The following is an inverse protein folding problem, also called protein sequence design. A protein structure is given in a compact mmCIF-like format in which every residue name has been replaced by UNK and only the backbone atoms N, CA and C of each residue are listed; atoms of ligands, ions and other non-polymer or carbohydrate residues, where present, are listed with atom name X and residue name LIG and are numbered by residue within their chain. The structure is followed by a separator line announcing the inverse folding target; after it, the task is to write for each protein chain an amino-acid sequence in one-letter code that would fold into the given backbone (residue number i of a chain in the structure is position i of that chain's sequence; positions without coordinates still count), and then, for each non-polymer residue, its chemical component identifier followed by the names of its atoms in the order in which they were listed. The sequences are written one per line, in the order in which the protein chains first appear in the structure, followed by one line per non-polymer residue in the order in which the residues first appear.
data_IF_723407205995
#
_entry.id   IF_723407205995
#
_cell.length_a   1.000
_cell.length_b   1.000
_cell.length_c   1.000
_cell.angle_alpha   90.00
_cell.angle_beta   90.00
_cell.angle_gamma   90.00
#
_symmetry.space_group_name_H-M   'P 1'
#
loop_
_entity.id
_entity.type
_entity.pdbx_description
1 polymer ?
#
# COMPACT_ATOMS: atom_id res chain seq x y z
N UNK A 1 -1.54 -0.32 8.98
CA UNK A 1 -2.42 -0.30 7.67
C UNK A 1 -3.79 -1.66 8.23
N UNK A 2 -4.83 -1.22 8.17
CA UNK A 2 -5.90 -1.99 8.35
C UNK A 2 -6.56 -2.58 7.28
N UNK A 3 -7.24 -3.57 7.01
CA UNK A 3 -7.84 -4.59 5.90
C UNK A 3 -9.04 -3.36 5.63
N UNK A 4 -9.39 -2.51 6.19
CA UNK A 4 -10.53 -1.60 5.22
C UNK A 4 -9.44 -0.60 4.61
N UNK A 5 -8.26 -0.48 4.99
CA UNK A 5 -7.70 0.72 3.81
C UNK A 5 -6.98 -0.34 2.68
N UNK A 6 -6.59 -1.52 3.21
CA UNK A 6 -6.21 -2.25 1.63
C UNK A 6 -7.47 -2.18 0.62
N UNK A 7 -8.91 -2.98 1.14
CA UNK A 7 -9.65 -2.80 0.15
C UNK A 7 -10.43 -1.56 -0.47
N UNK A 8 -10.23 -0.05 0.31
CA UNK A 8 -10.39 1.13 0.02
C UNK A 8 -8.75 1.31 -1.26
N UNK A 9 -7.70 0.68 -1.34
CA UNK A 9 -7.06 0.79 -2.49
C UNK A 9 -7.14 -0.23 -3.60
N UNK A 10 -7.87 -0.93 -3.16
CA UNK A 10 -8.85 -1.96 -4.46
C UNK A 10 -9.68 -1.76 -5.13
N UNK A 11 -11.16 -0.92 -4.09
CA UNK A 11 -11.76 0.08 -5.09
C UNK A 11 -11.46 0.76 -5.65
N UNK A 12 -10.40 1.59 -5.68
CA UNK A 12 -10.06 2.61 -5.96
C UNK A 12 -9.40 2.38 -7.39
N UNK A 13 -8.36 1.33 -6.90
CA UNK A 13 -7.78 0.94 -8.31
C UNK A 13 -8.76 0.42 -9.67
N UNK A 14 -9.83 0.00 -8.93
CA UNK A 14 -11.43 -0.91 -9.58
C UNK A 14 -11.85 0.34 -10.70
N UNK A 15 -11.77 1.27 -9.87
CA UNK A 15 -12.91 2.38 -10.36
C UNK A 15 -11.50 3.25 -11.39
N UNK A 16 -10.45 3.28 -10.49
CA UNK A 16 -9.15 4.22 -11.73
C UNK A 16 -9.68 3.26 -13.54
N UNK A 17 -10.00 2.17 -13.09
CA UNK A 17 -9.74 1.22 -14.64
C UNK A 17 -11.03 1.51 -15.45
N UNK A 18 -12.33 1.33 -14.61
CA UNK A 18 -13.31 1.50 -15.34
C UNK A 18 -13.79 3.20 -16.17
N UNK A 19 -13.75 4.13 -14.51
CA UNK A 19 -14.45 4.80 -15.02
C UNK A 19 -13.18 6.41 -14.76
N UNK A 20 -11.97 6.15 -14.11
CA UNK A 20 -10.76 7.10 -13.64
C UNK A 20 -11.21 7.55 -12.18
N UNK A 21 -10.72 8.34 -12.23
CA UNK A 21 -10.47 8.65 -10.63
C UNK A 21 -10.38 10.69 -10.76
N UNK A 22 -11.30 10.83 -10.00
CA UNK A 22 -11.41 12.27 -9.00
C UNK A 22 -9.97 12.66 -8.80
N UNK A 23 -9.56 13.88 -8.94
CA UNK A 23 -8.67 14.84 -8.05
C UNK A 23 -8.84 14.77 -6.64
N UNK A 24 -9.67 14.29 -5.95
CA UNK A 24 -9.67 13.99 -4.68
C UNK A 24 -9.68 12.72 -4.72
N UNK A 25 -9.41 11.68 -5.46
CA UNK A 25 -9.59 10.12 -4.93
C UNK A 25 -7.87 9.89 -5.80
N UNK A 26 -7.26 10.64 -6.14
CA UNK A 26 -6.31 10.17 -6.31
C UNK A 26 -5.46 10.85 -5.54
N UNK A 27 -5.74 11.61 -4.57
CA UNK A 27 -5.47 12.35 -3.68
C UNK A 27 -5.02 11.14 -2.01
N UNK A 28 -6.49 10.41 -2.00
CA UNK A 28 -6.96 9.81 -1.29
C UNK A 28 -5.85 8.12 -1.65
N UNK A 29 -5.79 8.02 -2.57
CA UNK A 29 -5.15 6.56 -3.46
C UNK A 29 -3.58 6.86 -3.41
N UNK A 30 -2.96 8.48 -3.31
CA UNK A 30 -1.37 8.11 -3.89
C UNK A 30 -1.22 7.92 -1.87
N UNK A 31 -2.23 8.78 -0.75
CA UNK A 31 -1.84 8.57 0.33
C UNK A 31 -1.70 7.35 1.56
N UNK A 32 -3.06 6.44 0.60
CA UNK A 32 -3.14 5.31 0.86
C UNK A 32 -1.78 4.38 0.68
N UNK A 33 -1.51 4.87 -0.68
CA UNK A 33 -0.37 3.49 -1.74
C UNK A 33 0.92 4.24 -0.21
N UNK A 34 0.89 5.15 -0.21
CA UNK A 34 2.36 5.63 0.85
C UNK A 34 2.37 5.17 1.77
N UNK A 35 1.32 5.01 2.91
CA UNK A 35 1.30 4.40 4.24
C UNK A 35 1.40 3.34 4.02
N UNK A 36 0.50 2.32 2.81
CA UNK A 36 1.09 0.96 2.50
C UNK A 36 2.66 0.82 2.37
N UNK A 37 2.96 1.00 1.42
CA UNK A 37 4.77 0.94 1.29
C UNK A 37 5.55 0.85 2.76
N UNK A 38 5.48 2.34 2.93
CA UNK A 38 6.45 2.37 4.82
C UNK A 38 5.76 1.42 5.32
N UNK A 39 4.56 0.90 5.58
CA UNK A 39 4.51 -0.50 6.35
C UNK A 39 5.72 -1.09 5.72
N UNK A 40 5.34 -1.74 4.79
CA UNK A 40 5.85 -2.53 3.98
C UNK A 40 7.66 -2.55 4.10
N UNK A 41 8.09 -1.65 3.72
CA UNK A 41 9.31 -0.91 4.10
C UNK A 41 9.83 -1.30 5.37
N UNK A 42 9.30 -0.97 6.20
CA UNK A 42 9.11 -1.66 7.73
C UNK A 42 9.57 -2.68 7.83
N UNK A 43 8.54 -3.03 7.77
CA UNK A 43 8.41 -5.05 7.64
C UNK A 43 9.28 -5.65 6.86
N UNK A 44 9.58 -5.23 5.62
CA UNK A 44 11.20 -6.14 4.86
C UNK A 44 12.44 -5.67 5.41
N UNK A 45 12.56 -4.54 6.22
CA UNK A 45 13.90 -4.38 7.28
C UNK A 45 13.69 -5.23 8.23
N UNK A 46 12.54 -5.38 8.81
CA UNK A 46 12.42 -6.47 9.85
C UNK A 46 12.55 -7.74 9.68
N UNK A 47 12.45 -8.09 8.26
CA UNK A 47 12.49 -9.27 7.75
C UNK A 47 14.31 -9.86 7.61
N UNK A 48 15.00 -8.35 7.10
CA UNK A 48 16.50 -8.60 6.61
C UNK A 48 16.99 -8.73 7.63
N UNK A 49 16.67 -8.23 9.11
CA UNK A 49 17.65 -8.02 9.94
C UNK A 49 17.94 -9.52 10.67
N UNK A 50 16.52 -10.45 10.46
CA UNK A 50 16.18 -11.14 10.75
C UNK A 50 16.99 -12.74 10.11
N UNK A 51 17.59 -12.11 8.76
CA UNK A 51 18.04 -13.44 8.19
C UNK A 51 19.87 -13.48 8.62
N UNK A 52 19.66 -14.71 9.33
CA UNK A 52 21.29 -14.99 9.57
C UNK A 52 21.48 -16.09 8.60
N UNK A 53 22.54 -15.47 7.91
CA UNK A 53 23.30 -16.11 7.48
C UNK A 53 24.02 -17.42 7.76
N UNK A 54 23.77 -18.82 7.80
CA UNK A 54 24.07 -20.03 7.48
C UNK A 54 25.12 -20.21 6.74
N UNK A 55 26.16 -20.40 7.35
CA UNK A 55 27.70 -21.10 6.80
C UNK A 55 27.53 -22.81 6.32
#
# INVERSE_FOLDING_TARGET
MDKSKLDRIGELYRKSKAEGLTEEEKMEQAALRKEYIELVKRNFRGTLDSIEYKD
#
